data_IF_869812566481
#
_entry.id   IF_869812566481
#
_cell.length_a   1.000
_cell.length_b   1.000
_cell.length_c   1.000
_cell.angle_alpha   90.00
_cell.angle_beta   90.00
_cell.angle_gamma   90.00
#
_symmetry.space_group_name_H-M   'P 1'
#
loop_
_entity.id
_entity.type
_entity.pdbx_description
1 polymer ?
#
# COMPACT_ATOMS: atom_id res chain seq x y z
N UNK A 1 -38.82 -6.22 65.51
CA UNK A 1 -38.29 -6.81 64.64
C UNK A 1 -37.60 -6.16 64.27
N UNK A 2 -36.20 -6.22 64.82
CA UNK A 2 -35.12 -5.30 63.82
C UNK A 2 -34.67 -6.62 63.28
N UNK A 3 -33.78 -7.03 62.52
CA UNK A 3 -32.67 -7.72 61.45
C UNK A 3 -32.09 -6.99 60.96
N UNK A 4 -31.09 -6.65 62.22
CA UNK A 4 -29.30 -5.99 61.46
C UNK A 4 -28.87 -6.82 60.99
N UNK A 5 -28.95 -7.29 59.99
CA UNK A 5 -27.98 -7.25 58.76
C UNK A 5 -26.35 -7.28 59.51
N UNK A 6 -25.76 -8.16 60.18
CA UNK A 6 -24.17 -7.73 60.67
C UNK A 6 -23.30 -8.27 58.83
N UNK A 7 -23.04 -7.53 58.19
CA UNK A 7 -22.14 -7.74 57.32
C UNK A 7 -21.14 -7.44 57.80
N UNK A 8 -20.47 -9.21 58.33
CA UNK A 8 -19.29 -9.42 58.65
C UNK A 8 -18.45 -8.90 57.55
N UNK A 9 -17.25 -7.30 57.65
CA UNK A 9 -16.34 -7.20 57.31
C UNK A 9 -15.56 -8.41 57.19
N UNK A 10 -14.79 -8.05 55.44
CA UNK A 10 -13.96 -9.08 55.23
C UNK A 10 -12.21 -9.04 56.22
N UNK A 11 -12.39 -10.38 56.34
CA UNK A 11 -11.16 -10.44 57.46
C UNK A 11 -9.82 -9.61 56.66
N UNK A 12 -8.93 -9.62 57.18
CA UNK A 12 -7.63 -9.26 56.18
C UNK A 12 -7.17 -10.49 56.20
N UNK A 13 -7.02 -11.65 55.72
CA UNK A 13 -6.70 -13.17 55.41
C UNK A 13 -7.51 -13.32 53.81
N UNK A 14 -9.06 -12.62 54.41
CA UNK A 14 -9.70 -12.54 52.56
C UNK A 14 -9.47 -11.27 51.74
N UNK A 15 -9.10 -9.97 52.37
CA UNK A 15 -8.39 -9.34 51.94
C UNK A 15 -7.68 -9.38 50.77
N UNK A 16 -6.43 -9.95 51.90
CA UNK A 16 -5.18 -10.10 51.05
C UNK A 16 -5.23 -11.25 50.15
N UNK A 17 -5.92 -12.34 50.32
CA UNK A 17 -6.17 -13.42 49.12
C UNK A 17 -6.89 -12.78 47.81
N UNK A 18 -7.84 -12.25 47.97
CA UNK A 18 -8.34 -11.08 47.39
C UNK A 18 -7.52 -10.52 46.05
N UNK A 19 -6.99 -9.47 46.78
CA UNK A 19 -5.67 -8.51 46.60
C UNK A 19 -4.92 -9.67 45.81
N UNK A 20 -4.63 -10.37 46.54
CA UNK A 20 -3.09 -11.36 45.75
C UNK A 20 -3.86 -12.26 44.22
N UNK A 21 -5.36 -12.41 44.42
CA UNK A 21 -5.78 -12.99 43.10
C UNK A 21 -6.40 -12.02 42.59
N UNK A 22 -6.65 -10.86 42.43
CA UNK A 22 -6.77 -9.80 41.59
C UNK A 22 -5.67 -9.01 40.89
N UNK A 23 -3.92 -9.52 41.84
CA UNK A 23 -2.88 -8.99 41.25
C UNK A 23 -2.67 -10.25 39.98
N UNK A 24 -2.91 -11.46 40.29
CA UNK A 24 -2.07 -12.59 39.53
C UNK A 24 -3.33 -12.98 38.43
N UNK A 25 -4.22 -12.27 38.40
CA UNK A 25 -5.65 -12.40 37.30
C UNK A 25 -4.75 -10.67 36.56
N UNK A 26 -4.26 -9.80 36.97
CA UNK A 26 -4.17 -8.55 36.35
C UNK A 26 -2.57 -9.10 35.52
N UNK A 27 -1.84 -9.37 36.52
CA UNK A 27 -0.65 -10.26 35.53
C UNK A 27 -1.01 -11.55 34.23
N UNK A 28 -1.75 -12.30 34.71
CA UNK A 28 -1.69 -13.16 34.16
C UNK A 28 -2.78 -12.19 32.09
N UNK A 29 -3.35 -11.25 32.58
CA UNK A 29 -3.93 -10.68 31.27
C UNK A 29 -2.78 -9.31 30.97
N UNK A 30 -1.38 -9.26 31.57
CA UNK A 30 -0.25 -8.73 31.25
C UNK A 30 0.33 -9.46 30.51
N UNK A 31 0.59 -10.61 30.70
CA UNK A 31 1.51 -11.91 30.69
C UNK A 31 0.72 -12.18 28.83
N UNK A 32 -0.40 -12.26 28.50
CA UNK A 32 -1.42 -12.90 27.43
C UNK A 32 -1.35 -11.45 26.41
N UNK A 33 -1.40 -9.93 27.00
CA UNK A 33 -1.28 -9.46 26.32
C UNK A 33 0.28 -9.04 25.39
N UNK A 34 1.06 -9.20 26.28
CA UNK A 34 2.73 -9.60 25.93
C UNK A 34 2.58 -10.37 24.77
N UNK A 35 1.83 -11.60 25.16
CA UNK A 35 2.20 -12.98 23.82
C UNK A 35 1.58 -12.35 22.86
N UNK A 36 0.46 -11.76 23.10
CA UNK A 36 -0.50 -11.61 21.54
C UNK A 36 0.29 -10.28 20.63
N UNK A 37 1.33 -9.21 21.74
CA UNK A 37 1.78 -8.26 21.13
C UNK A 37 2.82 -9.13 20.28
N UNK A 38 3.61 -10.03 20.72
CA UNK A 38 4.87 -10.65 20.29
C UNK A 38 4.31 -11.40 18.63
N UNK A 39 3.46 -11.93 19.02
CA UNK A 39 2.91 -12.66 17.77
C UNK A 39 2.10 -11.61 16.69
N UNK A 40 1.50 -10.75 17.06
CA UNK A 40 1.59 -8.99 16.00
C UNK A 40 2.95 -9.07 15.55
N UNK A 41 3.76 -8.40 16.27
CA UNK A 41 4.91 -8.56 15.88
C UNK A 41 5.82 -9.26 15.30
N UNK A 42 5.54 -10.78 15.21
CA UNK A 42 6.28 -11.87 14.41
C UNK A 42 5.41 -12.08 13.53
N UNK A 43 4.04 -11.46 12.99
CA UNK A 43 3.21 -11.69 11.86
C UNK A 43 3.73 -9.96 10.92
N UNK A 44 4.12 -9.31 11.67
CA UNK A 44 4.69 -8.05 10.78
C UNK A 44 5.68 -8.18 10.44
N UNK A 45 6.77 -8.77 11.41
CA UNK A 45 8.29 -9.26 10.94
C UNK A 45 8.03 -9.95 9.80
N UNK A 46 7.10 -11.01 9.33
CA UNK A 46 7.11 -12.22 8.24
C UNK A 46 6.26 -11.54 7.42
N UNK A 47 5.19 -10.87 7.62
CA UNK A 47 5.04 -9.37 6.54
C UNK A 47 5.75 -9.28 5.92
N UNK A 48 6.69 -7.71 6.70
CA UNK A 48 7.77 -7.47 6.35
C UNK A 48 8.79 -8.02 5.69
N UNK A 49 9.33 -8.99 6.19
CA UNK A 49 9.80 -10.41 5.51
C UNK A 49 9.82 -10.74 4.10
N UNK A 50 8.03 -10.86 4.41
CA UNK A 50 8.14 -11.62 2.63
C UNK A 50 7.49 -9.97 1.29
N UNK A 51 7.47 -9.25 2.22
CA UNK A 51 7.76 -7.70 1.16
C UNK A 51 9.24 -7.75 0.85
N UNK A 52 10.34 -8.00 1.58
CA UNK A 52 11.14 -8.29 1.74
C UNK A 52 12.11 -8.95 1.09
N UNK A 53 11.28 -10.07 1.44
CA UNK A 53 11.58 -11.43 0.63
C UNK A 53 11.03 -11.80 -1.09
N UNK A 54 9.78 -10.86 -1.21
CA UNK A 54 9.67 -10.83 -2.77
C UNK A 54 10.93 -9.67 -3.55
N UNK A 55 11.11 -8.96 -2.33
CA UNK A 55 12.85 -8.27 -2.88
C UNK A 55 14.24 -9.35 -3.08
N UNK A 56 14.37 -10.18 -1.87
CA UNK A 56 15.63 -10.75 -1.72
C UNK A 56 15.39 -12.28 -1.92
N UNK A 57 14.21 -13.00 -2.59
CA UNK A 57 14.18 -14.21 -3.06
C UNK A 57 14.75 -13.72 -4.71
N UNK A 58 14.97 -12.22 -5.07
CA UNK A 58 15.65 -12.16 -6.36
C UNK A 58 17.24 -11.60 -5.64
N UNK A 59 17.15 -11.90 -3.96
CA UNK A 59 18.56 -10.68 -3.91
C UNK A 59 19.54 -12.28 -3.19
N UNK A 60 19.42 -13.04 -4.41
CA UNK A 60 20.44 -14.03 -4.78
C UNK A 60 21.05 -14.11 -5.93
N UNK A 61 21.05 -13.42 -6.85
CA UNK A 61 21.50 -12.61 -8.08
C UNK A 61 21.78 -11.22 -8.20
N UNK A 62 23.24 -10.77 -8.19
CA UNK A 62 23.78 -9.53 -8.05
C UNK A 62 22.97 -8.32 -8.88
N UNK A 63 21.76 -8.52 -9.83
CA UNK A 63 21.60 -7.87 -10.25
C UNK A 63 19.75 -8.28 -10.71
N UNK A 64 18.62 -8.47 -9.72
CA UNK A 64 17.28 -7.72 -9.61
C UNK A 64 16.37 -8.43 -10.61
N UNK A 65 17.33 -10.03 -10.89
CA UNK A 65 16.46 -10.46 -12.44
C UNK A 65 15.98 -9.81 -13.22
N UNK A 66 15.34 -10.19 -14.70
CA UNK A 66 14.59 -9.45 -16.07
C UNK A 66 13.50 -8.28 -15.18
N UNK A 67 12.75 -8.43 -14.01
CA UNK A 67 11.64 -8.29 -13.25
C UNK A 67 12.16 -6.67 -12.98
N UNK A 68 12.99 -6.83 -11.92
CA UNK A 68 13.96 -5.92 -11.15
C UNK A 68 14.37 -4.61 -12.23
N UNK A 69 14.87 -5.16 -13.74
CA UNK A 69 15.63 -4.36 -14.51
C UNK A 69 14.54 -3.92 -15.09
N UNK A 70 13.45 -4.00 -15.27
CA UNK A 70 12.10 -3.44 -15.55
C UNK A 70 11.17 -2.64 -15.01
N UNK A 71 11.71 -2.89 -13.30
CA UNK A 71 10.64 -2.02 -12.28
C UNK A 71 11.95 -0.90 -12.39
N UNK A 72 12.70 -0.89 -12.22
CA UNK A 72 14.01 0.22 -12.08
C UNK A 72 14.24 1.29 -13.17
N UNK A 73 13.67 0.69 -14.66
CA UNK A 73 13.60 1.48 -15.72
C UNK A 73 12.41 2.31 -15.77
N UNK A 74 11.10 1.18 -15.02
CA UNK A 74 9.77 2.35 -14.51
C UNK A 74 10.01 3.38 -13.63
N UNK A 75 10.72 3.02 -12.82
CA UNK A 75 10.77 4.29 -11.42
C UNK A 75 11.77 5.18 -12.93
N UNK A 76 13.03 5.24 -13.14
CA UNK A 76 13.74 6.32 -13.53
C UNK A 76 12.97 6.96 -14.80
N UNK A 77 12.07 6.13 -15.53
CA UNK A 77 11.11 6.58 -16.39
C UNK A 77 9.84 7.71 -15.54
N UNK A 78 9.46 7.04 -14.67
CA UNK A 78 8.78 8.18 -13.74
C UNK A 78 9.19 9.41 -13.16
N UNK A 79 10.39 8.90 -13.10
CA UNK A 79 11.23 10.32 -11.85
C UNK A 79 11.17 11.31 -13.31
N UNK A 80 11.65 10.84 -14.32
CA UNK A 80 11.74 11.85 -15.41
C UNK A 80 10.67 12.12 -15.94
N UNK A 81 9.78 11.74 -15.88
CA UNK A 81 8.60 12.20 -16.39
C UNK A 81 8.01 13.44 -15.53
N UNK A 82 8.01 13.11 -14.01
CA UNK A 82 7.88 13.81 -12.90
C UNK A 82 8.52 15.67 -13.08
N UNK A 83 9.94 15.27 -13.30
CA UNK A 83 10.85 16.04 -13.12
C UNK A 83 10.47 17.25 -14.64
N UNK A 84 10.39 16.50 -16.03
CA UNK A 84 10.86 17.07 -17.08
C UNK A 84 9.33 17.40 -18.05
N UNK A 85 8.28 16.75 -17.80
CA UNK A 85 7.26 16.83 -18.43
C UNK A 85 6.61 17.88 -17.39
N UNK A 86 6.14 18.87 -18.07
CA UNK A 86 5.84 20.32 -17.22
C UNK A 86 4.55 20.94 -18.08
N UNK A 87 4.59 20.54 -19.61
CA UNK A 87 3.60 21.14 -20.25
C UNK A 87 2.59 20.07 -21.22
N UNK A 88 1.63 20.55 -21.81
CA UNK A 88 0.51 19.42 -22.24
C UNK A 88 1.41 18.60 -24.05
N UNK A 89 2.06 19.14 -24.20
CA UNK A 89 2.90 19.15 -25.46
C UNK A 89 3.86 18.21 -25.31
N UNK A 90 4.77 18.43 -23.90
CA UNK A 90 6.08 17.36 -23.63
C UNK A 90 5.48 16.26 -23.79
N UNK A 91 6.02 15.05 -24.60
CA UNK A 91 6.20 13.55 -24.42
C UNK A 91 6.52 13.17 -22.95
N UNK A 92 5.75 12.01 -22.36
CA UNK A 92 5.78 11.16 -21.74
C UNK A 92 7.04 10.66 -21.91
N UNK A 93 7.44 10.12 -21.04
CA UNK A 93 8.67 8.91 -21.47
C UNK A 93 7.68 7.83 -21.27
N UNK A 94 7.73 6.33 -22.25
CA UNK A 94 7.09 5.41 -22.12
C UNK A 94 7.66 4.69 -20.66
N UNK A 95 7.02 3.71 -20.35
CA UNK A 95 7.62 2.76 -19.37
C UNK A 95 7.43 1.18 -20.16
N UNK A 96 8.53 0.48 -19.77
CA UNK A 96 9.00 -0.63 -20.34
C UNK A 96 7.39 -1.87 -19.84
N UNK A 97 6.60 -3.06 -20.36
CA UNK A 97 5.99 -3.69 -20.29
C UNK A 97 6.53 -4.69 -19.05
N UNK A 98 5.85 -5.41 -18.79
CA UNK A 98 6.41 -6.31 -18.11
C UNK A 98 7.25 -7.38 -18.76
N UNK A 99 6.86 -7.35 -19.93
CA UNK A 99 7.77 -8.34 -21.09
C UNK A 99 8.96 -7.55 -21.26
N UNK A 100 9.37 -6.10 -20.80
CA UNK A 100 10.40 -5.44 -20.80
C UNK A 100 10.22 -4.79 -22.03
N UNK A 101 9.58 -4.90 -23.52
CA UNK A 101 8.86 -4.67 -24.05
C UNK A 101 8.33 -3.14 -24.05
N UNK A 102 8.64 -2.17 -25.40
CA UNK A 102 7.55 -0.80 -24.73
C UNK A 102 6.44 -0.51 -26.06
N UNK A 103 5.44 -0.28 -24.92
CA UNK A 103 4.19 -0.25 -26.18
C UNK A 103 4.37 0.73 -27.19
N UNK A 104 3.84 0.68 -28.37
CA UNK A 104 3.91 1.41 -29.70
C UNK A 104 3.12 2.09 -30.04
N UNK A 105 1.62 1.86 -29.02
CA UNK A 105 0.31 2.30 -29.66
C UNK A 105 -0.38 3.29 -28.30
N UNK A 106 0.51 3.24 -27.90
CA UNK A 106 0.15 4.50 -26.20
C UNK A 106 0.55 6.10 -26.60
N UNK A 107 -0.72 7.00 -26.30
CA UNK A 107 -0.45 8.32 -26.95
C UNK A 107 0.37 8.39 -25.59
N UNK A 108 1.38 9.64 -25.63
CA UNK A 108 2.41 9.69 -25.14
C UNK A 108 2.38 11.39 -24.97
N UNK A 109 1.74 12.18 -25.12
CA UNK A 109 0.97 13.72 -24.84
C UNK A 109 0.53 13.74 -24.10
N UNK A 110 0.41 14.74 -23.18
CA UNK A 110 -1.08 15.55 -22.24
C UNK A 110 -2.28 15.58 -23.25
N UNK A 111 -2.12 16.55 -24.28
CA UNK A 111 -2.97 17.18 -25.13
C UNK A 111 -4.02 15.96 -25.49
N UNK A 112 -3.45 14.34 -26.38
CA UNK A 112 -4.11 13.52 -26.46
C UNK A 112 -4.53 12.78 -25.12
N UNK A 113 -4.43 12.70 -23.81
CA UNK A 113 -4.65 12.17 -22.63
C UNK A 113 -5.80 12.91 -22.45
N UNK A 114 -6.17 14.24 -22.54
CA UNK A 114 -6.92 14.98 -21.88
C UNK A 114 -8.09 14.87 -23.15
N UNK A 115 -8.03 14.77 -23.82
CA UNK A 115 -9.25 14.26 -24.86
C UNK A 115 -8.73 12.52 -25.33
N UNK A 116 -8.57 11.66 -24.70
CA UNK A 116 -9.13 10.46 -24.83
C UNK A 116 -10.15 9.78 -24.09
N UNK A 117 -10.50 8.94 -24.79
CA UNK A 117 -11.76 8.46 -24.79
C UNK A 117 -12.06 7.67 -23.60
N UNK A 118 -12.98 6.57 -23.03
CA UNK A 118 -12.97 5.84 -22.41
C UNK A 118 -11.85 4.33 -22.04
N UNK A 119 -12.54 3.97 -23.48
CA UNK A 119 -12.03 2.85 -24.75
C UNK A 119 -10.36 2.72 -24.45
N UNK A 120 -9.72 3.72 -25.19
CA UNK A 120 -8.54 4.29 -24.77
C UNK A 120 -7.57 4.66 -23.31
N UNK A 121 -8.31 4.90 -22.54
CA UNK A 121 -7.85 4.63 -21.30
C UNK A 121 -7.48 3.23 -20.95
N UNK A 122 -9.11 2.74 -21.09
CA UNK A 122 -9.02 1.21 -20.58
C UNK A 122 -8.23 0.48 -21.48
N UNK A 123 -8.11 0.28 -22.30
CA UNK A 123 -7.17 -0.04 -23.08
C UNK A 123 -5.69 0.02 -22.36
N UNK A 124 -4.98 1.56 -22.57
CA UNK A 124 -4.01 1.94 -21.65
C UNK A 124 -3.46 0.81 -20.37
N UNK A 125 -4.95 1.27 -19.46
CA UNK A 125 -4.36 0.52 -18.28
C UNK A 125 -4.73 -1.10 -18.64
N UNK A 126 -5.25 -1.90 -19.17
CA UNK A 126 -5.35 -3.15 -19.39
C UNK A 126 -3.68 -3.62 -20.47
N UNK A 127 -2.78 -2.46 -20.50
CA UNK A 127 -1.72 -2.74 -21.39
C UNK A 127 -0.83 -2.87 -20.35
N UNK A 128 -0.84 -1.81 -19.29
CA UNK A 128 -0.06 -1.95 -18.38
C UNK A 128 -0.39 -2.65 -17.20
N UNK A 129 -1.34 -3.75 -17.27
CA UNK A 129 -1.92 -4.50 -16.35
C UNK A 129 -1.99 -3.95 -15.02
N UNK A 130 -2.76 -2.86 -15.05
CA UNK A 130 -2.84 -1.91 -14.23
C UNK A 130 -4.52 -1.98 -13.91
N UNK A 131 -5.14 -2.81 -12.47
CA UNK A 131 -6.43 -2.68 -11.66
C UNK A 131 -6.77 -1.65 -12.06
N UNK A 132 -7.93 -1.18 -12.45
CA UNK A 132 -9.47 -1.19 -12.21
C UNK A 132 -11.02 -1.77 -12.44
N UNK A 133 -11.73 -0.63 -12.23
CA UNK A 133 -13.20 -1.29 -11.98
C UNK A 133 -13.78 -0.50 -13.40
N UNK A 134 -14.54 -1.25 -14.27
CA UNK A 134 -14.75 -1.22 -15.81
C UNK A 134 -15.97 -0.29 -15.46
N UNK A 135 -16.98 0.47 -14.25
CA UNK A 135 -17.63 1.34 -13.77
C UNK A 135 -17.06 2.39 -13.25
N UNK A 136 -15.70 2.40 -13.58
CA UNK A 136 -14.91 3.47 -12.50
C UNK A 136 -15.41 5.12 -13.91
N UNK A 137 -15.51 6.08 -13.22
CA UNK A 137 -15.51 7.42 -14.02
C UNK A 137 -13.97 7.43 -14.53
N UNK A 138 -14.14 8.26 -16.09
CA UNK A 138 -12.74 8.37 -16.99
C UNK A 138 -12.26 8.79 -16.21
N UNK A 139 -12.60 9.87 -15.12
CA UNK A 139 -11.11 10.71 -14.53
C UNK A 139 -10.71 10.23 -13.82
N UNK A 140 -11.18 9.34 -13.01
CA UNK A 140 -10.66 7.98 -11.82
C UNK A 140 -9.56 7.01 -12.54
N UNK A 141 -10.16 6.66 -13.84
CA UNK A 141 -8.98 5.86 -14.78
C UNK A 141 -8.35 6.66 -15.37
N UNK A 142 -7.87 7.80 -15.72
CA UNK A 142 -7.02 8.76 -16.09
C UNK A 142 -6.17 9.11 -14.88
N UNK A 143 -6.49 9.27 -13.71
CA UNK A 143 -5.46 9.43 -12.60
C UNK A 143 -4.93 8.44 -12.05
N UNK A 144 -5.33 6.88 -12.49
CA UNK A 144 -4.86 5.90 -12.45
C UNK A 144 -3.31 5.85 -13.16
N UNK A 145 -3.63 6.27 -14.81
CA UNK A 145 -2.81 6.04 -15.42
C UNK A 145 -1.65 6.76 -15.20
N UNK A 146 -2.51 8.14 -15.20
CA UNK A 146 -1.08 9.46 -15.20
C UNK A 146 -0.19 9.15 -14.05
N UNK A 147 -0.92 8.48 -12.80
CA UNK A 147 0.28 8.46 -11.39
C UNK A 147 0.61 7.24 -11.65
N UNK A 148 0.35 6.39 -12.45
CA UNK A 148 1.35 5.43 -12.98
C UNK A 148 2.47 5.56 -14.05
N UNK A 149 2.00 6.52 -15.11
CA UNK A 149 3.29 6.89 -15.69
C UNK A 149 4.24 7.96 -14.72
N UNK A 150 3.95 8.61 -14.02
CA UNK A 150 4.61 9.82 -13.37
C UNK A 150 4.59 10.91 -13.23
N UNK A 151 3.18 11.36 -13.88
CA UNK A 151 2.91 12.67 -14.47
C UNK A 151 2.82 13.92 -13.12
N UNK A 152 3.38 14.66 -13.68
CA UNK A 152 3.79 15.99 -12.64
C UNK A 152 2.01 16.17 -12.03
N UNK A 153 2.00 16.73 -10.64
CA UNK A 153 0.95 17.10 -10.40
C UNK A 153 0.28 18.65 -11.05
N UNK A 154 1.21 19.32 -11.61
CA UNK A 154 0.50 20.56 -12.45
C UNK A 154 0.18 20.07 -13.76
N UNK A 155 0.65 18.74 -14.61
CA UNK A 155 0.35 18.09 -15.74
C UNK A 155 -1.07 17.50 -15.28
N UNK A 156 -1.24 16.64 -14.78
CA UNK A 156 -2.09 15.61 -14.01
C UNK A 156 -3.48 16.91 -13.89
N UNK A 157 -3.06 17.97 -13.23
CA UNK A 157 -4.56 18.79 -13.67
C UNK A 157 -4.98 19.04 -14.17
N UNK A 158 -4.15 19.57 -15.12
CA UNK A 158 -4.42 20.07 -17.21
C UNK A 158 -4.95 19.03 -17.63
N UNK A 159 -4.79 17.37 -17.60
CA UNK A 159 -5.21 16.75 -18.35
C UNK A 159 -6.85 16.50 -18.13
N UNK A 160 -6.85 16.93 -16.37
CA UNK A 160 -8.13 15.95 -15.98
C UNK A 160 -9.11 17.29 -15.60
N UNK A 161 -8.58 18.47 -15.63
CA UNK A 161 -9.54 19.41 -16.13
C UNK A 161 -10.38 19.82 -17.69
#
# INVERSE_FOLDING_TARGET
MDTTDYLASPSVEQLQFNINQEQTTLVLGVLNYLERLERQVADMREFVKMGFRQDNSMIGDMDGGFSGRVENARLQARNWNRANVTELDEPFRMLPLFSGEYPADIPTTGDVLRAASHELIDHMLDIYDIPFIPTMFLMEKKMLYLKFVGANRVVMHRILD
#
